data_IF_686027716802
#
_entry.id   IF_686027716802
#
_cell.length_a   1.000
_cell.length_b   1.000
_cell.length_c   1.000
_cell.angle_alpha   90.00
_cell.angle_beta   90.00
_cell.angle_gamma   90.00
#
_symmetry.space_group_name_H-M   'P 1'
#
loop_
_entity.id
_entity.type
_entity.pdbx_description
1 polymer ?
#
# COMPACT_ATOMS: atom_id res chain seq x y z
N UNK A 1 -6.66 -17.65 8.15
CA UNK A 1 -5.94 -16.30 7.29
C UNK A 1 -6.52 -15.02 7.83
N UNK A 2 -5.49 -14.46 7.75
CA UNK A 2 -5.89 -12.48 8.19
C UNK A 2 -5.36 -11.81 7.26
N UNK A 3 -5.87 -10.86 7.15
CA UNK A 3 -5.23 -9.48 6.19
C UNK A 3 -5.78 -8.39 6.83
N UNK A 4 -3.85 -7.44 7.42
CA UNK A 4 -3.99 -6.21 7.70
C UNK A 4 -3.69 -5.44 6.90
N UNK A 5 -4.50 -3.69 7.03
CA UNK A 5 -4.17 -3.12 6.15
C UNK A 5 -3.90 -1.97 7.40
N UNK A 6 -2.80 -1.32 7.34
CA UNK A 6 -2.47 -0.32 8.68
C UNK A 6 -1.61 0.89 7.84
N UNK A 7 -1.29 1.86 8.57
CA UNK A 7 0.12 2.66 8.16
C UNK A 7 -0.44 4.47 6.96
N UNK A 8 -1.54 4.15 6.83
CA UNK A 8 -1.83 5.13 5.03
C UNK A 8 -2.17 6.22 5.91
N UNK A 9 -3.02 5.98 7.56
CA UNK A 9 -3.38 7.26 7.85
C UNK A 9 -2.43 8.37 9.19
N UNK A 10 -1.49 6.95 9.50
CA UNK A 10 -0.06 7.39 9.79
C UNK A 10 0.73 8.40 9.10
N UNK A 11 1.04 8.13 7.73
CA UNK A 11 1.65 9.20 6.71
C UNK A 11 0.64 10.18 6.33
N UNK A 12 -0.37 10.48 6.30
CA UNK A 12 -1.27 11.41 5.92
C UNK A 12 -1.48 12.22 6.91
N UNK A 13 -1.54 11.48 8.50
CA UNK A 13 -1.13 12.52 9.62
C UNK A 13 0.26 13.70 9.72
N UNK A 14 1.08 12.76 8.81
CA UNK A 14 2.97 13.73 8.86
C UNK A 14 2.58 14.60 8.01
N UNK A 15 2.12 14.44 6.43
CA UNK A 15 1.92 15.49 5.40
C UNK A 15 0.67 16.51 5.97
N UNK A 16 -0.40 16.28 6.03
CA UNK A 16 -1.13 17.17 6.88
C UNK A 16 -0.45 18.17 7.96
N UNK A 17 0.58 17.82 9.25
CA UNK A 17 0.86 18.34 9.82
C UNK A 17 2.30 19.45 8.78
N UNK A 18 2.98 18.70 7.91
CA UNK A 18 3.81 19.74 7.07
C UNK A 18 4.05 19.95 6.09
N UNK A 19 2.53 20.19 5.39
CA UNK A 19 2.30 21.04 4.34
C UNK A 19 3.00 21.51 3.34
N UNK A 20 4.17 22.60 3.87
CA UNK A 20 4.91 23.54 3.45
C UNK A 20 6.32 23.22 3.79
N UNK A 21 6.46 22.01 4.30
CA UNK A 21 7.85 21.66 4.69
C UNK A 21 8.02 20.18 4.94
N UNK A 22 7.69 19.04 3.92
CA UNK A 22 7.53 18.11 3.61
C UNK A 22 9.16 17.36 3.07
N UNK A 23 9.50 16.51 4.42
CA UNK A 23 10.74 16.10 3.76
C UNK A 23 10.87 14.61 4.74
N UNK A 24 11.74 13.39 3.71
CA UNK A 24 12.14 12.65 4.86
C UNK A 24 12.26 12.15 5.94
N UNK A 25 13.14 13.06 6.55
CA UNK A 25 12.95 13.26 7.92
C UNK A 25 12.02 13.14 8.69
N UNK A 26 11.18 13.87 8.13
CA UNK A 26 9.59 14.40 9.31
C UNK A 26 9.04 12.79 9.42
N UNK A 27 9.39 11.91 8.69
CA UNK A 27 8.59 10.34 8.53
C UNK A 27 9.13 9.39 9.57
N UNK A 28 10.79 9.82 10.12
CA UNK A 28 11.37 8.59 11.01
C UNK A 28 10.80 8.22 11.92
N UNK A 29 10.49 9.24 12.77
CA UNK A 29 9.66 8.95 14.16
C UNK A 29 8.30 8.32 13.96
N UNK A 30 7.64 9.16 13.06
CA UNK A 30 6.84 8.71 12.90
C UNK A 30 6.05 6.79 12.19
N UNK A 31 7.23 6.59 11.71
CA UNK A 31 7.86 5.62 11.28
C UNK A 31 8.11 4.22 12.34
N UNK A 32 8.85 5.01 13.03
CA UNK A 32 9.45 3.62 14.51
C UNK A 32 7.95 4.07 14.85
N UNK A 33 7.38 4.61 15.80
CA UNK A 33 6.03 4.28 16.31
C UNK A 33 5.25 3.42 15.46
N UNK A 34 4.77 3.80 13.95
CA UNK A 34 4.14 2.70 13.32
C UNK A 34 4.70 0.92 13.32
N UNK A 35 5.96 1.04 13.03
CA UNK A 35 6.48 -0.20 13.67
C UNK A 35 6.28 -1.16 15.31
N UNK A 36 6.67 0.49 15.88
CA UNK A 36 6.00 -0.70 17.57
C UNK A 36 4.80 -0.89 17.32
N UNK A 37 3.85 -0.07 16.92
CA UNK A 37 2.38 -0.90 16.66
C UNK A 37 2.20 -1.56 16.17
N UNK A 38 2.49 -1.51 14.68
CA UNK A 38 2.66 -3.15 14.07
C UNK A 38 3.18 -4.47 14.56
N UNK A 39 4.15 -4.23 15.32
CA UNK A 39 4.29 -5.42 16.37
C UNK A 39 3.46 -5.68 17.49
N UNK A 40 3.21 -4.70 18.07
CA UNK A 40 2.33 -5.28 19.14
C UNK A 40 0.38 -5.96 18.33
N UNK A 41 0.17 -5.36 16.87
CA UNK A 41 -1.05 -5.83 16.50
C UNK A 41 -0.79 -7.15 15.98
N UNK A 42 0.62 -7.88 15.59
CA UNK A 42 0.96 -9.14 15.31
C UNK A 42 1.20 -9.97 16.23
N UNK A 43 1.72 -9.55 17.51
CA UNK A 43 2.04 -10.48 19.01
C UNK A 43 0.44 -10.39 19.53
N UNK A 44 -0.34 -9.55 19.46
CA UNK A 44 -1.42 -9.89 19.70
C UNK A 44 -2.11 -10.56 18.86
N UNK A 45 -2.32 -10.59 17.73
CA UNK A 45 -3.50 -11.58 16.90
C UNK A 45 -2.29 -13.16 16.62
N UNK A 46 -1.45 -13.21 17.02
CA UNK A 46 -0.71 -14.52 16.80
C UNK A 46 -1.18 -15.08 18.54
N UNK A 47 -1.73 -14.25 19.40
CA UNK A 47 -1.70 -14.89 20.99
C UNK A 47 -2.94 -15.09 20.70
N UNK A 48 -4.13 -14.73 19.79
CA UNK A 48 -5.44 -15.24 19.49
C UNK A 48 -5.16 -16.33 18.70
N UNK A 49 -4.57 -16.38 17.77
CA UNK A 49 -4.62 -17.49 16.72
C UNK A 49 -3.34 -17.56 16.01
N UNK A 50 -2.26 -18.86 16.66
CA UNK A 50 -1.16 -19.47 16.42
C UNK A 50 -0.66 -20.13 14.87
N UNK A 51 -1.79 -20.08 14.53
CA UNK A 51 -1.64 -20.98 13.50
C UNK A 51 -2.08 -19.99 12.18
N UNK A 52 -2.47 -19.35 12.02
CA UNK A 52 -3.16 -18.16 10.94
C UNK A 52 -1.62 -17.90 10.24
N UNK A 53 -2.07 -17.73 8.77
CA UNK A 53 -1.59 -16.78 7.97
C UNK A 53 -1.65 -15.60 8.07
N UNK A 54 -0.75 -14.21 8.24
CA UNK A 54 -1.07 -13.03 8.46
C UNK A 54 -0.46 -12.34 7.34
N UNK A 55 -1.32 -11.57 6.23
CA UNK A 55 -1.08 -10.86 5.16
C UNK A 55 -1.05 -9.27 5.85
N UNK A 56 -0.21 -8.96 5.98
CA UNK A 56 0.00 -7.24 5.86
C UNK A 56 0.65 -6.57 4.72
N UNK A 57 -0.33 -5.90 4.14
CA UNK A 57 -0.37 -5.07 2.88
C UNK A 57 0.44 -3.64 3.18
N UNK A 58 0.94 -3.50 1.96
CA UNK A 58 1.85 -2.30 2.41
C UNK A 58 0.86 -1.07 1.93
N UNK A 59 1.28 0.47 1.72
CA UNK A 59 1.08 1.48 1.27
C UNK A 59 0.99 1.13 0.09
N UNK A 60 0.75 2.69 -0.62
CA UNK A 60 0.99 3.19 -1.78
C UNK A 60 0.57 4.44 -1.85
N UNK A 61 1.54 5.00 -3.06
CA UNK A 61 1.63 6.49 -3.49
C UNK A 61 0.42 6.98 -4.15
N UNK A 62 -0.68 7.90 -3.55
CA UNK A 62 -1.84 7.97 -4.49
C UNK A 62 -1.61 9.35 -4.92
N UNK A 63 -0.48 9.44 -5.44
CA UNK A 63 -0.15 10.91 -5.71
C UNK A 63 0.63 10.75 -6.72
N UNK A 64 1.39 9.28 -6.91
CA UNK A 64 2.16 9.32 -8.21
C UNK A 64 2.20 9.74 -9.31
N UNK A 65 0.92 9.55 -10.02
CA UNK A 65 0.42 9.48 -11.10
C UNK A 65 0.77 11.29 -11.50
N UNK A 66 0.15 12.15 -10.79
CA UNK A 66 -0.04 13.17 -11.00
C UNK A 66 1.50 14.08 -10.42
N UNK A 67 2.15 13.46 -9.70
CA UNK A 67 3.41 14.40 -9.31
C UNK A 67 4.21 13.31 -9.35
N UNK A 68 4.86 12.51 -10.28
CA UNK A 68 6.19 11.38 -10.60
C UNK A 68 7.47 12.14 -9.94
N UNK A 69 7.28 13.63 -10.11
CA UNK A 69 8.70 14.30 -10.50
C UNK A 69 9.01 14.20 -8.11
N UNK A 70 7.69 14.25 -7.39
CA UNK A 70 8.03 14.40 -6.39
C UNK A 70 9.02 13.13 -5.53
N UNK A 71 10.05 12.62 -6.05
CA UNK A 71 11.19 11.84 -5.16
C UNK A 71 10.64 11.43 -3.71
N UNK A 72 10.78 12.34 -3.20
CA UNK A 72 10.73 12.37 -1.79
C UNK A 72 9.45 11.81 -0.94
N UNK A 73 8.27 11.49 -2.02
CA UNK A 73 7.03 10.64 -1.84
C UNK A 73 7.11 9.29 -1.58
N UNK A 74 7.66 9.01 -2.91
CA UNK A 74 8.67 7.60 -3.45
C UNK A 74 9.71 7.21 -2.31
N UNK A 75 10.49 7.76 -1.49
CA UNK A 75 11.15 7.62 -0.89
C UNK A 75 10.44 7.81 0.66
N UNK A 76 9.38 8.12 1.24
CA UNK A 76 8.87 7.73 2.01
C UNK A 76 7.83 6.54 2.37
N UNK A 77 7.15 6.38 0.76
CA UNK A 77 6.38 5.11 0.91
C UNK A 77 7.28 3.65 0.72
N UNK A 78 8.38 3.61 -0.35
CA UNK A 78 9.32 2.72 0.25
C UNK A 78 10.00 2.34 1.74
N UNK A 79 10.50 3.59 2.33
CA UNK A 79 10.76 3.52 3.36
C UNK A 79 9.40 2.82 4.42
N UNK A 80 8.38 3.10 4.34
CA UNK A 80 7.72 2.83 5.24
C UNK A 80 7.19 1.19 4.91
N UNK A 81 6.84 0.83 3.55
CA UNK A 81 6.81 -0.61 3.09
C UNK A 81 8.34 -1.16 3.48
N UNK A 82 9.39 -1.15 3.22
CA UNK A 82 10.55 -1.66 3.84
C UNK A 82 10.28 -2.18 5.68
N UNK A 83 9.98 -1.29 6.22
CA UNK A 83 9.73 -0.97 7.71
C UNK A 83 8.77 -1.58 7.97
N UNK A 84 7.89 -1.44 7.26
CA UNK A 84 6.45 -2.96 7.10
C UNK A 84 7.12 -4.26 7.15
N UNK A 85 7.74 -4.18 6.46
CA UNK A 85 8.24 -5.74 5.79
C UNK A 85 9.63 -6.27 6.98
N UNK A 86 10.08 -5.21 7.49
CA UNK A 86 11.09 -5.59 8.93
C UNK A 86 10.49 -6.79 10.30
N UNK A 87 9.10 -5.51 10.02
CA UNK A 87 8.45 -6.13 11.30
C UNK A 87 7.53 -7.42 11.30
N UNK A 88 7.05 -7.40 9.63
CA UNK A 88 6.53 -8.41 9.92
C UNK A 88 6.93 -10.24 9.44
N UNK A 89 8.46 -10.09 9.13
CA UNK A 89 9.57 -10.88 8.27
C UNK A 89 10.19 -11.68 9.95
N UNK A 90 9.86 -11.16 11.07
CA UNK A 90 9.89 -11.50 12.25
C UNK A 90 8.98 -12.58 13.10
N UNK A 91 8.03 -12.87 12.25
CA UNK A 91 6.69 -13.93 12.25
C UNK A 91 6.87 -14.89 11.27
N UNK A 92 6.91 -16.07 11.85
CA UNK A 92 6.83 -17.48 10.45
C UNK A 92 6.39 -17.40 9.81
N UNK A 93 4.64 -17.18 9.94
CA UNK A 93 4.01 -17.14 9.31
C UNK A 93 2.70 -15.81 8.93
N UNK A 94 3.99 -14.83 9.39
CA UNK A 94 3.32 -13.21 8.26
C UNK A 94 4.16 -12.77 6.96
N UNK A 95 3.93 -12.58 6.58
CA UNK A 95 3.83 -12.30 5.12
C UNK A 95 3.28 -11.04 4.81
N UNK A 96 4.25 -9.73 4.20
CA UNK A 96 4.38 -8.60 3.50
C UNK A 96 3.45 -8.95 1.79
N UNK A 97 3.10 -8.10 1.62
CA UNK A 97 2.03 -7.93 0.56
C UNK A 97 2.34 -6.45 -0.63
N UNK A 98 3.15 -6.25 -1.34
CA UNK A 98 3.45 -4.96 -1.57
C UNK A 98 2.34 -4.78 -2.61
N UNK A 99 1.91 -3.76 -2.36
CA UNK A 99 0.76 -3.16 -3.22
C UNK A 99 0.94 -1.90 -3.92
N UNK A 100 2.21 -1.18 -3.32
CA UNK A 100 2.13 0.13 -4.33
C UNK A 100 2.54 0.12 -6.14
N UNK A 101 3.37 -0.70 -6.47
CA UNK A 101 3.37 -0.50 -7.94
C UNK A 101 1.90 -0.95 -8.15
N UNK A 102 1.12 -1.37 -8.12
CA UNK A 102 0.05 -2.31 -8.67
C UNK A 102 -1.33 -1.22 -8.77
N UNK A 103 -1.29 0.05 -7.62
CA UNK A 103 -2.26 0.81 -7.46
C UNK A 103 -1.30 2.54 -8.31
N UNK A 104 -0.12 2.43 -7.78
CA UNK A 104 0.61 3.65 -8.31
C UNK A 104 0.77 3.79 -9.64
N UNK A 105 1.46 2.61 -10.17
CA UNK A 105 1.94 2.58 -11.67
C UNK A 105 1.09 1.47 -12.63
N UNK A 106 0.07 0.75 -12.03
CA UNK A 106 -0.17 -0.09 -12.61
C UNK A 106 0.63 -1.49 -13.04
N UNK A 107 0.20 -2.76 -13.06
CA UNK A 107 0.86 -3.50 -13.30
C UNK A 107 0.55 -4.12 -15.16
N UNK A 108 1.50 -4.14 -16.13
CA UNK A 108 1.46 -4.81 -17.29
C UNK A 108 0.21 -4.55 -18.30
N UNK A 109 -0.25 -5.66 -18.27
CA UNK A 109 -1.75 -5.29 -19.35
C UNK A 109 -2.75 -4.76 -18.76
N UNK A 110 -2.64 -4.32 -17.35
CA UNK A 110 -3.99 -3.85 -16.63
C UNK A 110 -3.51 -2.36 -15.61
N UNK A 111 -2.72 -1.91 -16.69
CA UNK A 111 -2.50 -0.19 -16.09
C UNK A 111 -3.25 0.35 -15.46
N UNK A 112 -3.82 0.45 -14.15
CA UNK A 112 -4.15 0.77 -13.25
C UNK A 112 -4.45 2.26 -13.50
N UNK A 113 -3.27 2.93 -14.53
CA UNK A 113 -2.85 4.45 -14.33
C UNK A 113 -3.98 4.83 -16.40
N UNK A 114 -4.40 5.84 -16.52
CA UNK A 114 -5.14 6.43 -17.76
C UNK A 114 -3.83 7.61 -18.29
N UNK A 115 -2.63 6.63 -18.55
CA UNK A 115 -1.86 7.50 -19.39
C UNK A 115 -2.10 8.19 -20.93
N UNK A 116 -3.17 8.20 -21.41
CA UNK A 116 -4.19 9.31 -21.92
C UNK A 116 -3.49 10.61 -21.94
N UNK A 117 -2.25 11.29 -21.88
CA UNK A 117 -2.16 12.42 -22.31
C UNK A 117 -3.02 12.62 -23.48
N UNK A 118 -4.14 13.06 -23.87
CA UNK A 118 -4.69 13.84 -24.97
C UNK A 118 -4.09 15.29 -24.53
N UNK A 119 -2.98 15.59 -25.49
CA UNK A 119 -2.13 16.78 -25.66
C UNK A 119 -3.34 17.87 -25.70
N UNK A 120 -3.27 18.79 -24.97
CA UNK A 120 -4.80 19.68 -24.65
C UNK A 120 -4.47 20.48 -25.79
N UNK A 121 -5.74 20.38 -26.73
CA UNK A 121 -6.31 20.81 -27.71
C UNK A 121 -7.18 22.05 -27.04
N UNK A 122 -6.90 23.06 -27.11
CA UNK A 122 -7.94 24.06 -26.76
C UNK A 122 -7.91 24.96 -25.46
N UNK A 123 -7.40 26.03 -25.74
CA UNK A 123 -7.24 27.06 -24.89
C UNK A 123 -8.42 27.99 -24.27
N UNK A 124 -8.97 26.89 -22.84
CA UNK A 124 -9.76 27.50 -21.89
C UNK A 124 -10.13 26.77 -20.90
N UNK A 125 -9.37 25.58 -20.22
CA UNK A 125 -10.29 25.26 -18.83
C UNK A 125 -8.55 25.35 -18.61
N UNK A 126 -8.43 26.57 -17.44
CA UNK A 126 -7.75 26.70 -16.31
C UNK A 126 -7.79 25.55 -15.09
N UNK A 127 -8.20 24.16 -15.28
CA UNK A 127 -8.01 22.85 -14.85
C UNK A 127 -6.82 22.45 -15.11
N UNK A 128 -6.23 22.18 -14.00
CA UNK A 128 -5.29 21.17 -13.89
C UNK A 128 -5.60 20.18 -14.38
N UNK A 129 -5.27 19.78 -16.07
CA UNK A 129 -5.44 18.10 -16.19
C UNK A 129 -4.50 17.19 -15.15
N UNK A 130 -5.53 17.30 -14.22
CA UNK A 130 -5.03 16.03 -13.67
C UNK A 130 -5.44 14.55 -14.82
N UNK A 131 -4.18 13.70 -14.33
CA UNK A 131 -4.43 12.27 -14.76
C UNK A 131 -4.91 11.54 -14.05
N UNK A 132 -5.74 11.02 -14.25
CA UNK A 132 -6.84 9.80 -13.77
C UNK A 132 -6.35 8.42 -13.08
N UNK A 133 -6.06 8.12 -11.86
CA UNK A 133 -5.70 6.96 -11.84
C UNK A 133 -6.74 6.12 -11.89
N UNK A 134 -7.05 5.33 -12.98
CA UNK A 134 -8.12 4.02 -13.20
C UNK A 134 -8.41 3.27 -11.72
N UNK A 135 -7.27 2.67 -10.83
CA UNK A 135 -7.36 2.01 -9.36
C UNK A 135 -7.78 2.95 -8.42
N UNK A 136 -7.74 4.08 -8.56
CA UNK A 136 -8.46 4.77 -6.95
C UNK A 136 -9.84 5.47 -7.46
N UNK A 137 -10.43 6.00 -6.54
CA UNK A 137 -12.43 6.66 -6.25
C UNK A 137 -12.07 8.06 -6.97
N UNK A 138 -12.96 8.14 -8.05
CA UNK A 138 -12.47 9.58 -8.75
C UNK A 138 -13.16 10.85 -7.86
N UNK A 139 -13.75 10.48 -7.27
CA UNK A 139 -14.19 11.99 -5.98
C UNK A 139 -12.80 12.54 -5.22
N UNK A 140 -12.21 11.43 -4.37
CA UNK A 140 -10.94 11.84 -3.10
C UNK A 140 -9.64 11.42 -4.34
N UNK A 141 -9.91 10.56 -4.89
CA UNK A 141 -8.61 10.36 -5.86
C UNK A 141 -7.00 9.83 -4.69
N UNK A 142 -7.94 8.67 -3.84
CA UNK A 142 -7.28 8.39 -3.16
C UNK A 142 -7.58 6.97 -2.40
N UNK A 143 -8.90 7.12 -2.19
CA UNK A 143 -8.80 5.35 -1.74
C UNK A 143 -9.31 4.46 -3.18
N UNK A 144 -8.80 3.02 -2.78
CA UNK A 144 -9.45 2.52 -4.02
C UNK A 144 -10.19 2.11 -4.40
N UNK A 145 -11.04 2.24 -5.79
CA UNK A 145 -12.27 1.82 -6.27
C UNK A 145 -12.19 0.03 -6.39
N UNK A 146 -12.99 -0.30 -7.17
CA UNK A 146 -13.49 -1.91 -7.49
C UNK A 146 -12.27 -1.77 -8.71
N UNK A 147 -11.19 -1.31 -9.05
CA UNK A 147 -10.36 -2.20 -10.14
C UNK A 147 -9.21 -1.98 -9.31
N UNK A 148 -9.23 -1.20 -8.37
CA UNK A 148 -8.11 -1.23 -7.26
C UNK A 148 -8.22 -2.10 -6.26
N UNK A 149 -9.19 -2.31 -5.83
CA UNK A 149 -9.23 -3.62 -4.85
C UNK A 149 -9.30 -4.95 -5.56
N UNK A 150 -9.27 -4.81 -7.01
CA UNK A 150 -8.91 -5.85 -7.41
C UNK A 150 -8.14 -6.42 -7.50
N UNK A 151 -6.87 -5.82 -7.90
CA UNK A 151 -5.62 -5.74 -8.29
C UNK A 151 -4.89 -5.94 -6.74
N UNK A 152 -5.43 -5.35 -5.67
CA UNK A 152 -4.98 -5.48 -4.74
C UNK A 152 -5.35 -7.12 -4.03
N UNK A 153 -6.46 -7.44 -4.27
CA UNK A 153 -6.72 -9.01 -4.16
C UNK A 153 -5.80 -9.88 -4.83
N UNK A 154 -5.62 -9.66 -6.51
CA UNK A 154 -4.75 -10.54 -7.14
C UNK A 154 -3.37 -10.47 -6.27
N UNK A 155 -2.73 -9.34 -5.77
CA UNK A 155 -1.50 -9.84 -5.11
C UNK A 155 -1.42 -10.05 -3.61
N UNK A 156 -2.49 -10.07 -2.80
CA UNK A 156 -2.89 -10.49 -1.74
C UNK A 156 -2.98 -12.61 -1.92
N UNK A 157 -3.58 -12.63 -3.15
CA UNK A 157 -3.86 -14.19 -3.47
C UNK A 157 -2.58 -14.87 -4.32
N UNK A 158 -1.92 -13.84 -4.77
CA UNK A 158 -0.30 -14.60 -5.28
C UNK A 158 0.53 -14.73 -4.13
N UNK A 159 0.34 -14.00 -2.86
CA UNK A 159 1.19 -14.23 -1.22
C UNK A 159 0.67 -15.46 -1.11
N UNK A 160 -0.84 -15.41 -0.87
CA UNK A 160 -1.33 -16.93 0.01
C UNK A 160 -0.74 -18.26 -1.05
N UNK A 161 -1.19 -18.26 -2.22
CA UNK A 161 -0.58 -18.98 -3.36
C UNK A 161 0.75 -19.82 -2.86
N UNK A 162 1.61 -18.78 -2.59
CA UNK A 162 3.00 -19.02 -2.76
C UNK A 162 3.60 -19.50 -1.27
N UNK A 163 2.84 -19.32 0.03
CA UNK A 163 2.72 -19.47 0.78
C UNK A 163 2.08 -20.41 1.98
N UNK A 164 0.80 -20.52 1.15
CA UNK A 164 -0.29 -21.34 2.45
C UNK A 164 -0.23 -22.71 2.77
N UNK A 165 0.73 -23.05 2.03
CA UNK A 165 1.57 -24.79 2.62
C UNK A 165 2.53 -24.43 3.87
N UNK A 166 2.71 -23.08 3.91
CA UNK A 166 3.42 -23.17 5.32
C UNK A 166 2.83 -23.14 6.56
N UNK A 167 1.57 -22.69 6.46
CA UNK A 167 0.85 -22.40 7.72
C UNK A 167 -0.52 -22.98 7.54
N UNK A 168 -0.87 -23.72 6.40
CA UNK A 168 -2.54 -24.05 6.14
C UNK A 168 -2.21 -25.79 6.66
N UNK A 169 -2.35 -26.21 7.72
CA UNK A 169 -2.50 -27.42 7.80
C UNK A 169 -3.80 -28.32 7.06
N UNK A 170 -3.11 -29.47 5.84
CA UNK A 170 -4.48 -30.43 5.23
C UNK A 170 -4.92 -30.73 6.77
N UNK A 171 -6.46 -30.48 6.86
CA UNK A 171 -6.88 -31.49 7.61
C UNK A 171 -7.08 -33.20 7.17
N UNK A 172 -6.07 -33.63 7.97
CA UNK A 172 -6.31 -35.11 7.57
C UNK A 172 -7.68 -36.04 7.36
N UNK A 173 -8.33 -36.04 6.59
CA UNK A 173 -9.88 -36.52 6.52
C UNK A 173 -9.71 -37.56 6.85
N UNK A 174 -9.91 -37.88 8.35
CA UNK A 174 -10.24 -39.33 8.68
C UNK A 174 -11.49 -39.90 8.41
#
# INVERSE_FOLDING_TARGET
LITVTVGGNDIMKVIKKNIFGLSVDSFEGPLEKYQENLSEILEETRSLNSDAGIYVLGVYNPFYVNFPEIEDMQTIIQNWDEGTKEIVEKDENAYFVPINEVISQGTGDEAALNTNKESPSSEEDNDLNTVKNKALYEEDNFHPNTTGYQLITREVMKNIDATKDTWLKEENAS
#
